data_IF_019082398356
#
_entry.id   IF_019082398356
#
_cell.length_a   1.000
_cell.length_b   1.000
_cell.length_c   1.000
_cell.angle_alpha   90.00
_cell.angle_beta   90.00
_cell.angle_gamma   90.00
#
_symmetry.space_group_name_H-M   'P 1'
#
loop_
_entity.id
_entity.type
_entity.pdbx_description
1 polymer ?
#
# COMPACT_ATOMS: atom_id res chain seq x y z
N UNK A 1 20.32 -2.01 26.80
CA UNK A 1 19.30 -1.39 26.21
C UNK A 1 17.53 -2.24 26.56
N UNK A 2 16.56 -1.69 27.32
CA UNK A 2 15.28 -2.59 27.83
C UNK A 2 14.58 -3.05 26.70
N UNK A 3 13.77 -3.81 26.74
CA UNK A 3 12.99 -4.56 25.85
C UNK A 3 11.66 -3.59 24.97
N UNK A 4 11.58 -2.84 26.04
CA UNK A 4 10.41 -1.87 25.63
C UNK A 4 10.92 -0.76 25.06
N UNK A 5 12.76 -0.26 24.98
CA UNK A 5 13.05 0.77 24.43
C UNK A 5 13.53 0.34 22.93
N UNK A 6 13.84 -0.82 22.91
CA UNK A 6 14.12 -1.68 21.54
C UNK A 6 12.95 -1.84 21.00
N UNK A 7 11.32 -2.04 21.21
CA UNK A 7 10.11 -2.14 20.49
C UNK A 7 9.80 -0.89 20.11
N UNK A 8 9.73 0.11 21.36
CA UNK A 8 9.79 1.60 20.80
C UNK A 8 10.42 2.35 19.69
N UNK A 9 11.68 1.96 19.49
CA UNK A 9 12.04 2.47 18.17
C UNK A 9 12.15 1.69 16.68
N UNK A 10 12.14 0.30 17.08
CA UNK A 10 11.43 -0.54 16.00
C UNK A 10 10.03 0.11 15.50
N UNK A 11 9.05 0.29 16.28
CA UNK A 11 7.63 0.81 16.18
C UNK A 11 7.67 2.49 15.55
N UNK A 12 8.45 3.24 16.36
CA UNK A 12 8.31 4.54 15.29
C UNK A 12 9.71 4.41 13.95
N UNK A 13 10.12 3.51 13.79
CA UNK A 13 10.90 3.33 12.41
C UNK A 13 9.81 2.86 11.61
N UNK A 14 9.50 2.04 11.88
CA UNK A 14 8.23 1.29 11.16
C UNK A 14 6.72 2.53 10.44
N UNK A 15 6.63 3.02 11.57
CA UNK A 15 5.59 3.72 11.40
C UNK A 15 5.62 4.97 10.76
N UNK A 16 7.10 5.70 10.43
CA UNK A 16 7.42 6.98 10.17
C UNK A 16 8.23 6.22 8.44
N UNK A 17 7.96 5.21 8.39
CA UNK A 17 8.09 4.57 6.77
C UNK A 17 7.67 5.45 5.91
N UNK A 18 8.31 5.60 4.60
CA UNK A 18 7.64 6.52 3.60
C UNK A 18 6.94 5.19 2.88
N UNK A 19 6.60 4.41 2.96
CA UNK A 19 5.91 3.26 2.25
C UNK A 19 4.57 3.43 2.94
N UNK A 20 4.15 3.99 4.42
CA UNK A 20 3.46 3.66 5.32
C UNK A 20 1.88 5.24 4.64
N UNK A 21 1.15 4.88 4.49
CA UNK A 21 -0.14 6.08 3.77
C UNK A 21 -0.51 6.23 5.00
N UNK A 22 -0.61 7.95 5.34
CA UNK A 22 -1.09 9.17 6.24
C UNK A 22 -2.48 8.56 6.54
N UNK A 23 -3.22 8.13 6.02
CA UNK A 23 -4.53 8.06 5.94
C UNK A 23 -5.17 6.58 6.84
N UNK A 24 -5.49 6.74 7.89
CA UNK A 24 -5.76 5.54 8.73
C UNK A 24 -6.99 5.23 8.65
N UNK A 25 -8.00 6.05 8.05
CA UNK A 25 -9.90 6.01 8.12
C UNK A 25 -9.96 5.10 7.10
N UNK A 26 -8.91 5.03 6.36
CA UNK A 26 -9.45 3.62 5.23
C UNK A 26 -9.50 2.60 5.89
N UNK A 27 -8.50 2.40 6.83
CA UNK A 27 -8.74 0.69 7.96
C UNK A 27 -9.77 0.97 8.36
N UNK A 28 -9.79 1.87 8.98
CA UNK A 28 -11.14 1.86 10.13
C UNK A 28 -12.94 1.78 9.08
N UNK A 29 -12.75 2.62 8.26
CA UNK A 29 -14.02 2.75 7.19
C UNK A 29 -14.46 1.22 6.73
N UNK A 30 -13.04 0.65 6.50
CA UNK A 30 -13.52 -0.65 5.72
C UNK A 30 -13.71 -2.09 7.60
N UNK A 31 -13.83 -2.00 8.18
CA UNK A 31 -13.97 -2.16 9.25
C UNK A 31 -15.74 -2.36 10.18
N UNK A 32 -15.61 -0.46 9.86
CA UNK A 32 -16.95 -0.24 10.16
C UNK A 32 -17.69 -0.94 9.15
N UNK A 33 -17.47 -0.84 7.88
CA UNK A 33 -18.39 -1.65 6.63
C UNK A 33 -18.64 -3.05 6.77
N UNK A 34 -17.47 -3.88 7.60
CA UNK A 34 -17.82 -5.13 7.72
C UNK A 34 -18.67 -5.58 9.04
N UNK A 35 -18.46 -4.82 10.11
CA UNK A 35 -19.12 -4.98 11.37
C UNK A 35 -20.35 -4.43 10.93
N UNK A 36 -20.71 -3.70 10.02
CA UNK A 36 -22.26 -3.25 10.39
C UNK A 36 -23.51 -3.51 8.64
N UNK A 37 -22.32 -4.50 7.69
CA UNK A 37 -22.94 -5.57 6.45
C UNK A 37 -24.11 -5.95 7.29
N UNK A 38 -25.28 -6.20 6.81
CA UNK A 38 -26.52 -7.11 6.63
C UNK A 38 -25.93 -8.38 6.12
N UNK A 39 -24.96 -8.24 4.86
CA UNK A 39 -24.19 -9.62 4.09
C UNK A 39 -22.61 -8.99 3.95
N UNK A 40 -22.03 -9.92 5.26
CA UNK A 40 -20.56 -9.24 4.91
C UNK A 40 -19.72 -10.13 3.58
N UNK A 41 -18.72 -9.78 3.58
CA UNK A 41 -18.10 -9.85 2.21
C UNK A 41 -17.03 -10.92 2.42
N UNK A 42 -16.42 -11.90 1.91
CA UNK A 42 -15.03 -12.53 2.53
C UNK A 42 -13.45 -11.78 2.58
N UNK A 43 -13.78 -10.39 1.68
CA UNK A 43 -12.52 -9.01 1.61
C UNK A 43 -13.06 -7.61 1.15
N UNK A 44 -12.63 -7.02 2.07
CA UNK A 44 -12.81 -5.36 1.89
C UNK A 44 -11.85 -4.84 1.91
N UNK A 45 -11.49 -4.30 0.10
CA UNK A 45 -10.76 -3.84 -0.39
C UNK A 45 -10.31 -2.46 0.29
N UNK A 46 -9.18 -1.96 0.90
CA UNK A 46 -8.54 -1.07 1.62
C UNK A 46 -8.15 -0.11 0.61
N UNK A 47 -8.89 1.28 0.75
CA UNK A 47 -8.44 2.78 -0.01
C UNK A 47 -8.69 2.23 -1.50
N UNK A 48 -9.01 3.35 -2.26
CA UNK A 48 -9.49 3.84 -3.31
C UNK A 48 -8.66 3.10 -4.67
N UNK A 49 -7.32 3.17 -4.55
CA UNK A 49 -6.67 2.68 -5.30
C UNK A 49 -6.67 1.40 -5.11
N UNK A 50 -7.22 0.38 -4.52
CA UNK A 50 -7.39 -1.35 -4.07
C UNK A 50 -8.93 -1.30 -5.14
N UNK A 51 -9.56 -0.14 -4.57
CA UNK A 51 -11.05 -0.85 -5.28
C UNK A 51 -11.02 -0.58 -6.96
N UNK A 52 -10.42 0.29 -7.33
CA UNK A 52 -10.53 0.73 -8.58
C UNK A 52 -8.96 0.91 -9.36
N UNK A 53 -8.14 0.28 -8.94
CA UNK A 53 -6.96 0.24 -9.64
C UNK A 53 -6.30 -1.39 -9.30
N UNK A 54 -6.08 -1.65 -8.22
CA UNK A 54 -5.43 -3.38 -8.10
C UNK A 54 -6.57 -4.25 -8.34
N UNK A 55 -7.73 -4.42 -7.46
CA UNK A 55 -8.88 -5.50 -8.03
C UNK A 55 -8.93 -5.49 -9.39
N UNK A 56 -9.16 -4.18 -10.43
CA UNK A 56 -9.98 -4.92 -11.51
C UNK A 56 -8.52 -5.57 -12.45
N UNK A 57 -7.19 -4.73 -12.33
CA UNK A 57 -6.08 -4.95 -12.95
C UNK A 57 -5.80 -7.09 -12.36
N UNK A 58 -5.71 -7.30 -11.18
CA UNK A 58 -5.53 -8.64 -10.63
C UNK A 58 -7.51 -9.66 -11.36
N UNK A 59 -7.84 -8.86 -11.72
CA UNK A 59 -9.25 -9.63 -12.39
C UNK A 59 -9.18 -9.78 -14.19
N UNK A 60 -7.85 -9.25 -14.30
CA UNK A 60 -7.94 -8.88 -16.29
C UNK A 60 -6.97 -9.99 -16.70
N UNK A 61 -7.16 -10.51 -17.40
CA UNK A 61 -6.15 -11.63 -18.24
C UNK A 61 -4.62 -11.39 -18.56
N UNK A 62 -4.03 -12.20 -18.07
CA UNK A 62 -2.84 -12.51 -18.20
C UNK A 62 -1.56 -11.30 -19.17
N UNK A 63 -2.03 -11.51 -20.29
CA UNK A 63 -1.57 -10.31 -21.83
C UNK A 63 -2.05 -9.40 -21.31
N UNK A 64 -2.79 -8.72 -20.47
CA UNK A 64 -2.95 -7.36 -20.66
C UNK A 64 -2.18 -6.91 -18.96
N UNK A 65 -2.27 -7.43 -17.71
CA UNK A 65 -1.40 -7.61 -16.57
C UNK A 65 -0.13 -7.44 -16.95
N UNK A 66 0.72 -8.57 -17.35
CA UNK A 66 1.93 -8.27 -17.41
C UNK A 66 2.31 -6.97 -17.91
N UNK A 67 2.04 -6.80 -19.27
CA UNK A 67 2.61 -5.07 -19.81
C UNK A 67 2.42 -4.22 -18.44
N UNK A 68 1.14 -3.98 -17.97
CA UNK A 68 0.65 -3.08 -17.32
C UNK A 68 1.89 -2.93 -15.90
N UNK A 69 1.56 -4.22 -15.29
CA UNK A 69 2.56 -4.56 -14.22
C UNK A 69 4.21 -3.95 -14.59
N UNK A 70 4.77 -4.62 -15.59
CA UNK A 70 6.43 -4.70 -16.69
C UNK A 70 6.20 -2.69 -16.19
N UNK A 71 5.48 -1.84 -16.93
CA UNK A 71 5.43 -0.49 -17.26
C UNK A 71 5.33 0.00 -15.52
N UNK A 72 4.77 -0.40 -14.70
CA UNK A 72 4.13 0.05 -12.98
C UNK A 72 5.75 0.25 -12.83
N UNK A 73 6.47 -0.96 -12.68
CA UNK A 73 7.87 -0.89 -12.20
C UNK A 73 9.08 -0.35 -13.15
N UNK A 74 8.91 -0.45 -13.88
CA UNK A 74 9.58 0.60 -14.91
C UNK A 74 9.87 2.01 -14.57
N UNK A 75 8.71 2.45 -14.24
CA UNK A 75 8.59 3.98 -13.71
C UNK A 75 8.25 4.00 -12.41
N UNK A 76 8.59 3.09 -11.56
CA UNK A 76 9.05 3.07 -9.85
C UNK A 76 10.29 2.90 -9.86
N UNK A 77 11.10 2.34 -10.86
CA UNK A 77 12.40 2.48 -10.90
C UNK A 77 13.15 3.86 -11.20
N UNK A 78 12.53 4.12 -12.28
CA UNK A 78 12.99 5.26 -12.98
C UNK A 78 13.30 6.61 -12.03
N UNK A 79 11.56 6.58 -11.58
CA UNK A 79 11.49 8.01 -10.03
C UNK A 79 12.53 7.32 -9.10
N UNK A 80 13.01 6.13 -8.40
CA UNK A 80 13.56 5.60 -7.35
C UNK A 80 14.93 6.54 -8.04
N UNK A 81 15.62 5.93 -8.89
CA UNK A 81 16.85 6.65 -9.84
C UNK A 81 17.13 7.71 -9.77
N UNK A 82 15.85 8.77 -10.09
CA UNK A 82 16.27 9.93 -10.47
C UNK A 82 15.99 10.44 -8.90
N UNK A 83 15.43 10.23 -7.77
CA UNK A 83 15.18 10.75 -6.42
C UNK A 83 16.80 10.70 -5.78
N UNK A 84 17.38 9.34 -6.23
CA UNK A 84 18.64 8.88 -5.86
C UNK A 84 19.74 9.97 -6.09
N UNK A 85 19.49 10.56 -7.66
CA UNK A 85 20.70 11.49 -8.19
C UNK A 85 20.58 12.64 -7.39
N UNK A 86 19.35 12.94 -7.16
CA UNK A 86 18.99 14.50 -6.80
C UNK A 86 19.06 14.95 -5.25
N UNK A 87 19.57 13.05 -4.36
CA UNK A 87 20.29 13.27 -3.20
C UNK A 87 21.41 13.22 -3.08
N UNK A 88 21.81 12.76 -3.85
CA UNK A 88 23.64 12.61 -4.29
C UNK A 88 24.43 14.27 -4.67
N UNK A 89 23.80 15.16 -4.88
CA UNK A 89 24.06 16.48 -5.78
C UNK A 89 23.79 17.34 -4.56
#
# INVERSE_FOLDING_TARGET
>A
MDFLTKYHLLLSKLLNSPVNSKNIDHVVEAYFEAISAAYPKNRYPLGKDARFFWIPLSNMFAWIQDPVIRLFFRAFESKAKKNFIKTKI
#
